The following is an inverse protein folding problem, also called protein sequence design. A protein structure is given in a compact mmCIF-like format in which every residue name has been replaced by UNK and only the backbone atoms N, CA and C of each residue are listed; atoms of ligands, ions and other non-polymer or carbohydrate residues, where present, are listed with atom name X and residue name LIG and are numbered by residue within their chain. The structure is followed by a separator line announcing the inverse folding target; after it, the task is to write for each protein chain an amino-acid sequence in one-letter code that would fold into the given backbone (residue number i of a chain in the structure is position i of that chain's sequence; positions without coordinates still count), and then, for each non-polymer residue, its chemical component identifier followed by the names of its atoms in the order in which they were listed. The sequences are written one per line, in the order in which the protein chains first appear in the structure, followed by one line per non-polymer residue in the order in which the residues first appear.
data_IF_283945868526
#
_entry.id   IF_283945868526
#
_cell.length_a   1.000
_cell.length_b   1.000
_cell.length_c   1.000
_cell.angle_alpha   90.00
_cell.angle_beta   90.00
_cell.angle_gamma   90.00
#
_symmetry.space_group_name_H-M   'P 1'
#
loop_
_entity.id
_entity.type
_entity.pdbx_description
1 polymer ?
#
# COMPACT_ATOMS: atom_id res chain seq x y z
N UNK A 1 -9.56 -24.24 -76.57
CA UNK A 1 -8.64 -23.41 -76.14
C UNK A 1 -8.31 -23.37 -74.14
N UNK A 2 -8.27 -24.21 -73.75
CA UNK A 2 -6.30 -23.98 -72.74
C UNK A 2 -6.83 -22.52 -71.85
N UNK A 3 -7.19 -22.92 -70.79
CA UNK A 3 -6.15 -22.97 -70.01
C UNK A 3 -5.88 -21.55 -69.24
N UNK A 4 -5.79 -21.01 -67.85
CA UNK A 4 -5.67 -21.41 -66.80
C UNK A 4 -3.77 -21.17 -66.50
N UNK A 5 -3.66 -19.87 -66.05
CA UNK A 5 -2.58 -19.87 -65.37
C UNK A 5 -2.61 -18.27 -64.76
N UNK A 6 -2.00 -18.22 -63.86
CA UNK A 6 -1.04 -17.77 -63.22
C UNK A 6 -1.27 -17.42 -61.36
N UNK A 7 -0.26 -18.63 -60.53
CA UNK A 7 0.19 -18.60 -59.45
C UNK A 7 1.35 -17.65 -59.48
N UNK A 8 1.78 -16.90 -58.67
CA UNK A 8 3.15 -17.06 -57.35
C UNK A 8 2.92 -15.36 -56.45
N UNK A 9 2.83 -16.28 -54.83
CA UNK A 9 4.19 -16.38 -54.05
C UNK A 9 4.59 -15.00 -53.96
N UNK A 10 4.51 -14.41 -52.17
CA UNK A 10 6.02 -14.32 -51.64
C UNK A 10 5.33 -14.39 -49.94
N UNK A 11 5.48 -15.05 -49.22
CA UNK A 11 6.49 -15.67 -48.09
C UNK A 11 7.00 -14.51 -47.42
N UNK A 12 6.72 -14.60 -45.90
CA UNK A 12 7.25 -13.96 -44.92
C UNK A 12 7.02 -14.77 -43.35
N UNK A 13 8.42 -16.08 -43.46
CA UNK A 13 8.74 -16.58 -42.60
C UNK A 13 9.75 -15.95 -42.12
N UNK A 14 9.85 -15.89 -40.36
CA UNK A 14 10.77 -15.56 -39.24
C UNK A 14 10.33 -16.33 -38.65
N UNK A 15 11.11 -17.29 -38.13
CA UNK A 15 11.05 -18.08 -36.62
C UNK A 15 12.13 -17.76 -36.19
N UNK A 16 12.61 -18.24 -34.72
CA UNK A 16 13.32 -18.29 -33.70
C UNK A 16 14.05 -17.19 -33.46
N UNK A 17 14.36 -16.95 -31.97
CA UNK A 17 15.72 -17.66 -31.63
C UNK A 17 15.26 -17.84 -30.06
N UNK A 18 14.92 -18.97 -29.39
CA UNK A 18 15.19 -19.45 -28.40
C UNK A 18 16.80 -19.08 -27.35
N UNK A 19 16.89 -18.76 -26.25
CA UNK A 19 17.69 -18.68 -25.69
C UNK A 19 17.63 -18.49 -24.22
N UNK A 20 18.00 -19.82 -23.46
CA UNK A 20 17.85 -20.47 -22.17
C UNK A 20 19.87 -19.75 -21.66
N UNK A 21 19.58 -19.53 -20.57
CA UNK A 21 20.66 -18.87 -19.50
C UNK A 21 20.01 -18.55 -18.19
N UNK A 22 20.88 -19.25 -17.10
CA UNK A 22 21.55 -20.07 -16.72
C UNK A 22 21.05 -20.32 -15.11
N UNK A 23 20.80 -21.45 -14.74
CA UNK A 23 20.51 -21.61 -12.90
C UNK A 23 22.41 -21.40 -12.56
N UNK A 24 22.60 -20.61 -11.13
CA UNK A 24 23.52 -21.87 -10.54
C UNK A 24 23.47 -21.13 -8.65
N UNK A 25 22.73 -23.32 -8.83
CA UNK A 25 22.91 -23.71 -7.20
C UNK A 25 24.18 -23.18 -6.80
N UNK A 26 24.25 -22.82 -5.22
CA UNK A 26 25.27 -23.09 -4.31
C UNK A 26 24.97 -23.06 -2.60
N UNK A 27 24.59 -23.33 -2.19
CA UNK A 27 25.30 -24.33 -1.13
C UNK A 27 26.10 -23.28 -0.07
N UNK A 28 25.51 -22.91 1.20
CA UNK A 28 25.60 -23.32 2.61
C UNK A 28 27.48 -23.64 2.92
N UNK A 29 27.37 -22.68 3.85
CA UNK A 29 29.02 -22.78 4.86
C UNK A 29 28.39 -22.71 6.39
N UNK A 30 28.51 -23.87 7.00
CA UNK A 30 28.93 -23.64 8.47
C UNK A 30 29.49 -22.51 8.84
N UNK A 31 30.03 -22.57 10.18
CA UNK A 31 30.97 -22.62 10.94
C UNK A 31 30.70 -22.60 12.28
N UNK A 32 30.16 -22.98 13.52
CA UNK A 32 30.50 -23.32 15.09
C UNK A 32 31.05 -22.10 15.70
N UNK A 33 30.44 -22.20 17.08
CA UNK A 33 30.87 -22.39 18.51
C UNK A 33 30.38 -20.84 18.93
N UNK A 34 29.34 -21.02 20.26
CA UNK A 34 29.80 -20.96 21.30
C UNK A 34 29.06 -21.49 22.05
N UNK A 35 29.77 -22.46 23.11
CA UNK A 35 29.55 -22.79 24.59
C UNK A 35 28.47 -22.69 25.62
N UNK A 36 27.84 -23.47 25.73
CA UNK A 36 27.10 -23.92 26.95
C UNK A 36 27.46 -23.80 28.57
N UNK A 37 26.84 -23.34 29.29
CA UNK A 37 26.61 -23.66 30.59
C UNK A 37 26.45 -22.29 31.40
N UNK A 38 25.58 -22.37 32.80
CA UNK A 38 25.33 -23.41 33.41
C UNK A 38 24.75 -22.42 34.66
N UNK A 39 23.51 -22.49 34.86
CA UNK A 39 22.52 -21.53 36.38
C UNK A 39 23.09 -21.55 37.31
N UNK A 40 22.98 -20.53 38.30
CA UNK A 40 22.17 -20.60 39.55
C UNK A 40 21.35 -19.27 40.12
N UNK A 41 20.30 -18.71 39.61
CA UNK A 41 19.81 -17.99 41.17
C UNK A 41 20.15 -18.86 42.61
N UNK A 42 20.25 -18.42 43.82
CA UNK A 42 19.27 -16.98 44.24
C UNK A 42 20.17 -15.96 45.46
N UNK A 43 18.97 -15.46 45.54
CA UNK A 43 19.37 -14.78 46.82
C UNK A 43 19.83 -13.10 47.25
N UNK A 44 18.67 -12.39 47.57
CA UNK A 44 19.07 -11.29 48.93
C UNK A 44 19.70 -10.24 48.02
N UNK A 45 18.70 -8.85 48.31
CA UNK A 45 19.17 -8.04 49.31
C UNK A 45 20.47 -6.88 49.04
N UNK A 46 20.12 -5.79 48.60
CA UNK A 46 19.90 -4.38 49.42
C UNK A 46 19.93 -3.36 48.68
N UNK A 47 18.92 -2.57 49.46
CA UNK A 47 19.12 -0.88 49.06
C UNK A 47 19.94 -0.20 49.52
N UNK A 48 20.41 1.04 48.28
CA UNK A 48 20.75 2.13 48.74
C UNK A 48 20.32 3.39 49.09
N UNK A 49 20.13 2.88 50.20
CA UNK A 49 19.73 4.56 50.50
C UNK A 49 21.12 5.28 52.01
N UNK A 50 21.56 6.31 51.02
CA UNK A 50 22.98 7.00 51.73
C UNK A 50 22.39 7.58 52.61
N UNK A 51 22.82 7.64 54.18
CA UNK A 51 22.67 8.26 54.82
C UNK A 51 24.23 9.44 55.32
N UNK A 52 24.31 10.35 55.73
CA UNK A 52 24.82 11.38 56.27
C UNK A 52 25.38 10.41 57.96
N UNK A 53 26.90 10.99 58.50
CA UNK A 53 27.67 10.31 59.38
C UNK A 53 26.55 10.89 60.60
N UNK A 54 25.83 11.74 60.62
CA UNK A 54 24.69 11.72 61.92
C UNK A 54 23.22 11.69 61.79
N UNK A 55 23.14 10.59 60.81
CA UNK A 55 22.52 9.69 60.66
C UNK A 55 21.03 10.76 60.33
N UNK A 56 20.89 12.31 59.70
CA UNK A 56 19.58 12.89 59.16
C UNK A 56 18.93 12.23 57.65
N UNK A 57 17.70 12.25 57.46
CA UNK A 57 17.57 12.33 56.22
C UNK A 57 17.03 13.86 55.54
N UNK A 58 17.99 14.01 54.17
CA UNK A 58 18.04 14.98 53.25
C UNK A 58 16.57 15.65 53.27
N UNK A 59 16.02 16.55 53.43
CA UNK A 59 14.96 16.74 53.30
C UNK A 59 14.26 17.18 51.36
N UNK A 60 13.18 16.21 51.65
CA UNK A 60 12.63 16.41 49.91
C UNK A 60 12.17 18.11 49.37
N UNK A 61 12.45 18.38 48.04
CA UNK A 61 12.17 19.39 47.63
C UNK A 61 10.51 19.65 47.51
N UNK A 62 10.37 20.77 47.75
CA UNK A 62 8.79 21.45 48.14
C UNK A 62 8.51 21.59 46.51
N UNK A 63 7.37 20.84 46.28
CA UNK A 63 6.41 21.02 45.01
C UNK A 63 5.88 22.11 45.06
N UNK A 64 6.24 22.92 44.10
CA UNK A 64 5.63 24.39 43.88
C UNK A 64 3.88 23.69 43.48
N UNK A 65 2.77 24.86 43.97
CA UNK A 65 1.29 24.31 43.27
C UNK A 65 1.41 24.90 41.69
N UNK A 66 0.66 24.10 40.82
CA UNK A 66 0.58 24.35 39.96
C UNK A 66 -1.21 24.96 39.34
N UNK A 67 -1.11 25.98 39.29
CA UNK A 67 -2.32 26.81 39.02
C UNK A 67 -3.03 26.22 37.72
N UNK A 68 -4.37 26.04 37.99
CA UNK A 68 -5.12 25.25 37.15
C UNK A 68 -5.00 26.00 35.72
N UNK A 69 -4.67 26.09 34.59
CA UNK A 69 -5.38 26.38 33.38
C UNK A 69 -6.66 26.32 33.13
N UNK A 70 -7.26 27.61 33.36
CA UNK A 70 -8.91 28.07 32.48
C UNK A 70 -9.47 27.35 31.62
N UNK A 71 -10.40 27.00 31.66
CA UNK A 71 -11.12 26.48 30.78
C UNK A 71 -11.86 27.20 29.93
N UNK A 72 -10.64 26.65 28.77
CA UNK A 72 -11.10 26.99 26.80
C UNK A 72 -11.84 26.30 26.57
N UNK A 73 -13.36 27.05 26.93
CA UNK A 73 -14.27 26.47 25.79
C UNK A 73 -13.49 25.81 24.55
N UNK A 74 -13.35 25.07 24.08
CA UNK A 74 -12.95 24.06 23.51
C UNK A 74 -14.28 24.15 22.06
N UNK A 75 -14.30 24.82 20.98
CA UNK A 75 -14.96 24.68 20.19
C UNK A 75 -15.13 23.13 19.59
N UNK A 76 -15.68 22.28 19.62
CA UNK A 76 -15.22 20.62 19.54
C UNK A 76 -15.88 20.87 17.78
N UNK A 77 -15.02 20.98 17.30
CA UNK A 77 -14.43 20.63 15.95
C UNK A 77 -14.34 19.39 15.98
N UNK A 78 -15.27 18.74 15.12
CA UNK A 78 -16.03 17.50 15.13
C UNK A 78 -14.96 16.23 14.73
N UNK A 79 -14.46 15.85 15.80
CA UNK A 79 -13.39 14.45 15.76
C UNK A 79 -14.24 13.03 15.27
N UNK A 80 -14.18 13.49 13.54
CA UNK A 80 -14.26 12.30 12.99
C UNK A 80 -13.76 11.24 13.39
N UNK A 81 -14.75 10.27 14.16
CA UNK A 81 -14.43 8.63 14.75
C UNK A 81 -14.24 8.03 13.28
N UNK A 82 -13.43 7.34 13.21
CA UNK A 82 -12.79 7.04 11.98
C UNK A 82 -13.43 4.91 12.52
N UNK A 83 -14.56 5.05 11.49
CA UNK A 83 -15.38 3.98 11.57
C UNK A 83 -15.07 3.17 11.35
N UNK A 84 -14.03 1.88 11.88
CA UNK A 84 -13.37 0.77 11.11
C UNK A 84 -14.29 0.43 9.69
N UNK A 85 -13.93 0.84 8.71
CA UNK A 85 -14.94 0.35 7.30
C UNK A 85 -14.32 -1.26 7.15
N UNK A 86 -14.99 -2.40 6.50
CA UNK A 86 -15.17 -3.40 5.75
C UNK A 86 -14.26 -3.28 4.53
N UNK A 87 -13.77 -4.71 4.04
CA UNK A 87 -12.59 -4.20 2.83
C UNK A 87 -13.48 -3.88 1.82
N UNK A 88 -14.71 -4.45 1.51
CA UNK A 88 -15.67 -3.75 0.41
C UNK A 88 -15.99 -2.35 0.46
N UNK A 89 -15.98 -2.27 1.71
CA UNK A 89 -16.66 -1.18 2.05
C UNK A 89 -15.05 0.24 1.82
N UNK A 90 -14.24 -0.48 2.12
CA UNK A 90 -13.01 0.33 1.90
C UNK A 90 -12.65 0.37 0.68
N UNK A 91 -13.09 -0.41 -0.41
CA UNK A 91 -13.13 -0.52 -1.98
C UNK A 91 -14.13 0.69 -2.58
N UNK A 92 -15.17 0.50 -2.15
CA UNK A 92 -16.04 1.18 -2.17
C UNK A 92 -15.95 2.75 -2.03
N UNK A 93 -15.38 2.86 -0.45
CA UNK A 93 -14.96 4.18 -0.47
C UNK A 93 -13.57 4.78 -1.26
N UNK A 94 -12.57 4.15 -1.60
CA UNK A 94 -11.61 4.11 -2.26
C UNK A 94 -11.62 5.84 -3.30
N UNK A 95 -10.32 6.25 -2.45
CA UNK A 95 -9.97 7.65 -2.85
C UNK A 95 -8.75 7.87 -3.81
N UNK A 96 -7.88 8.90 -4.15
CA UNK A 96 -6.17 9.00 -4.08
C UNK A 96 -6.05 9.04 -3.37
N UNK A 97 -6.18 9.71 -2.16
CA UNK A 97 -5.44 9.56 -0.77
C UNK A 97 -5.05 8.42 -0.38
N UNK A 98 -6.42 7.92 -0.25
CA UNK A 98 -6.35 6.54 0.44
C UNK A 98 -5.31 5.21 -0.71
N UNK A 99 -5.54 5.73 -1.94
CA UNK A 99 -4.67 4.73 -2.57
C UNK A 99 -3.04 5.13 -2.49
N UNK A 100 -2.77 6.75 -2.13
CA UNK A 100 -1.52 6.95 -2.11
C UNK A 100 -0.97 6.38 -0.76
N UNK A 101 -2.05 5.88 0.53
CA UNK A 101 -1.52 5.60 1.56
C UNK A 101 -1.16 4.02 1.37
N UNK A 102 -1.66 3.12 0.63
CA UNK A 102 -1.07 2.02 0.32
C UNK A 102 0.45 1.53 -0.22
N UNK A 103 0.70 2.88 -0.78
CA UNK A 103 2.35 2.65 -1.20
C UNK A 103 2.58 4.22 -1.58
N UNK A 104 3.45 4.27 -1.19
CA UNK A 104 4.58 5.46 -2.05
C UNK A 104 4.62 5.32 -3.87
N UNK A 105 4.80 4.20 -4.13
CA UNK A 105 4.34 3.84 -5.65
C UNK A 105 3.31 3.55 -5.85
N UNK A 106 3.16 3.65 -6.92
CA UNK A 106 1.65 3.91 -7.15
C UNK A 106 1.25 2.69 -8.04
N UNK A 107 2.48 2.41 -8.72
CA UNK A 107 2.23 0.60 -9.31
C UNK A 107 2.47 -0.60 -7.92
N UNK A 108 3.10 -0.35 -6.86
CA UNK A 108 2.56 -1.43 -5.93
C UNK A 108 1.28 -0.80 -4.71
N UNK A 109 1.19 0.13 -4.91
CA UNK A 109 -0.13 0.53 -4.23
C UNK A 109 -1.39 -0.40 -5.26
N UNK A 110 -1.16 -0.07 -6.54
CA UNK A 110 -2.27 -1.28 -7.18
C UNK A 110 -2.12 -2.40 -6.79
N UNK A 111 -0.88 -2.92 -6.76
CA UNK A 111 -0.55 -5.07 -6.13
C UNK A 111 -1.21 -5.05 -5.07
N UNK A 112 -1.26 -4.18 -3.91
CA UNK A 112 -1.55 -4.25 -2.94
C UNK A 112 -3.33 -4.17 -2.80
N UNK A 113 -3.61 -2.87 -3.69
CA UNK A 113 -5.25 -3.08 -3.48
C UNK A 113 -5.44 -4.32 -4.17
N UNK A 114 -5.24 -4.98 -5.56
CA UNK A 114 -5.29 -6.25 -6.14
C UNK A 114 -5.57 -7.48 -5.12
N UNK A 115 -4.38 -7.67 -4.14
CA UNK A 115 -4.20 -8.02 -3.25
C UNK A 115 -5.36 -8.50 -2.71
N UNK A 116 -6.43 -7.32 -2.40
CA UNK A 116 -7.24 -7.32 -1.38
C UNK A 116 -8.24 -8.09 -2.24
N UNK A 117 -8.30 -7.98 -3.61
CA UNK A 117 -9.38 -8.59 -3.95
C UNK A 117 -9.13 -10.11 -4.17
N UNK A 118 -8.17 -10.31 -4.31
CA UNK A 118 -7.32 -11.62 -4.45
C UNK A 118 -7.78 -12.62 -3.35
N UNK A 119 -7.36 -11.56 -1.67
CA UNK A 119 -7.53 -12.27 -0.50
C UNK A 119 -9.64 -12.30 -0.24
N UNK A 120 -10.42 -11.63 -0.89
CA UNK A 120 -11.77 -11.40 -0.78
C UNK A 120 -12.26 -12.94 -1.81
N UNK A 121 -11.89 -12.78 -2.90
CA UNK A 121 -11.77 -13.79 -3.93
C UNK A 121 -11.54 -15.42 -3.33
N UNK A 122 -10.15 -15.26 -2.56
CA UNK A 122 -9.78 -16.84 -2.16
C UNK A 122 -10.69 -17.42 -0.41
N UNK A 123 -11.58 -16.24 0.26
CA UNK A 123 -12.35 -16.31 0.84
C UNK A 123 -13.86 -16.33 0.41
N UNK A 124 -14.62 -16.09 -0.41
CA UNK A 124 -15.60 -16.07 -1.39
C UNK A 124 -15.92 -15.44 -2.60
N UNK A 125 -15.88 -16.18 -3.88
CA UNK A 125 -16.18 -15.35 -4.81
C UNK A 125 -17.52 -14.74 -5.42
N UNK A 126 -18.67 -14.72 -4.25
CA UNK A 126 -19.40 -14.02 -4.21
C UNK A 126 -18.81 -12.20 -3.79
N UNK A 127 -17.78 -12.53 -2.65
CA UNK A 127 -17.62 -10.97 -2.14
C UNK A 127 -16.47 -10.46 -2.60
N UNK A 128 -16.17 -11.41 -3.51
CA UNK A 128 -15.27 -10.84 -5.08
C UNK A 128 -15.87 -9.64 -6.15
N UNK A 129 -17.30 -10.64 -5.97
CA UNK A 129 -18.13 -10.18 -7.02
C UNK A 129 -18.53 -8.63 -6.77
N UNK A 130 -19.24 -8.49 -5.47
CA UNK A 130 -19.65 -7.53 -4.88
C UNK A 130 -18.40 -6.37 -4.80
N UNK A 131 -17.25 -6.77 -4.24
CA UNK A 131 -15.99 -5.79 -4.42
C UNK A 131 -15.64 -5.18 -5.64
N UNK A 132 -15.91 -5.64 -6.31
CA UNK A 132 -15.64 -5.59 -7.83
C UNK A 132 -17.21 -4.28 -8.30
N UNK A 133 -17.78 -4.70 -8.26
CA UNK A 133 -19.21 -3.89 -8.78
C UNK A 133 -18.48 -2.58 -7.69
N UNK A 134 -18.47 -2.17 -6.29
CA UNK A 134 -18.25 -1.64 -5.42
C UNK A 134 -16.92 -0.65 -6.01
N UNK A 135 -15.74 -1.13 -7.02
CA UNK A 135 -14.93 -0.72 -7.27
C UNK A 135 -15.24 0.15 -8.03
N UNK A 136 -16.30 -0.07 -9.36
CA UNK A 136 -16.49 0.49 -10.51
C UNK A 136 -17.22 1.82 -10.08
N UNK A 137 -17.92 1.44 -8.50
CA UNK A 137 -18.89 3.04 -7.95
C UNK A 137 -17.28 3.76 -7.12
N UNK A 138 -16.57 3.30 -7.21
CA UNK A 138 -15.41 4.09 -6.22
C UNK A 138 -15.40 5.51 -7.07
N UNK A 139 -15.18 6.19 -5.85
CA UNK A 139 -14.80 8.14 -6.25
C UNK A 139 -13.56 8.08 -7.31
N UNK A 140 -12.69 7.06 -6.65
CA UNK A 140 -11.47 6.92 -7.21
C UNK A 140 -11.80 6.23 -9.51
N UNK A 141 -12.18 5.86 -9.37
CA UNK A 141 -12.49 4.81 -10.70
C UNK A 141 -13.61 6.12 -11.67
N UNK A 142 -14.28 6.85 -10.50
CA UNK A 142 -15.42 7.87 -11.61
C UNK A 142 -14.03 9.15 -12.20
N UNK A 143 -12.71 9.29 -10.73
CA UNK A 143 -12.15 10.59 -11.34
C UNK A 143 -11.31 9.73 -12.51
N UNK A 144 -10.92 8.53 -12.32
CA UNK A 144 -10.33 8.02 -13.95
C UNK A 144 -11.53 8.09 -15.27
N UNK A 145 -12.85 7.54 -14.73
CA UNK A 145 -13.42 7.65 -16.08
C UNK A 145 -13.20 9.49 -16.54
N UNK A 146 -13.63 10.05 -15.45
CA UNK A 146 -13.52 11.77 -15.73
C UNK A 146 -12.66 12.14 -16.95
N UNK A 147 -11.35 11.47 -16.28
CA UNK A 147 -9.86 11.93 -17.47
C UNK A 147 -10.22 11.35 -19.25
N UNK A 148 -10.55 10.23 -18.67
CA UNK A 148 -11.11 9.13 -20.01
C UNK A 148 -11.90 10.22 -20.68
N UNK A 149 -13.26 10.44 -20.06
CA UNK A 149 -13.87 11.09 -20.81
C UNK A 149 -13.84 12.41 -21.79
N UNK A 150 -13.05 12.96 -20.60
CA UNK A 150 -12.57 14.01 -21.31
C UNK A 150 -11.26 14.04 -22.68
N UNK A 151 -10.34 13.43 -22.41
CA UNK A 151 -9.44 13.23 -23.76
C UNK A 151 -9.98 12.58 -24.94
N UNK A 152 -11.26 11.98 -24.78
CA UNK A 152 -12.05 11.45 -25.89
C UNK A 152 -12.70 12.72 -26.34
N UNK A 153 -13.15 13.73 -25.53
CA UNK A 153 -14.35 14.40 -25.74
C UNK A 153 -13.18 15.92 -26.31
N UNK A 154 -12.31 16.00 -25.57
CA UNK A 154 -11.86 17.52 -26.07
C UNK A 154 -9.97 17.22 -27.07
N UNK A 155 -10.44 15.94 -27.62
CA UNK A 155 -9.64 14.85 -28.28
C UNK A 155 -7.93 15.82 -27.99
N UNK A 156 -7.65 15.50 -26.89
CA UNK A 156 -6.56 16.21 -25.97
C UNK A 156 -6.02 15.05 -25.41
N UNK A 157 -4.44 14.67 -25.02
CA UNK A 157 -3.81 13.97 -24.74
C UNK A 157 -4.19 13.85 -22.94
N UNK A 158 -3.79 12.68 -22.75
CA UNK A 158 -4.42 12.28 -21.20
C UNK A 158 -3.44 12.85 -20.20
N UNK A 159 -2.01 13.14 -20.68
CA UNK A 159 -0.40 14.21 -20.22
C UNK A 159 -1.53 15.41 -19.80
N UNK A 160 -1.45 16.28 -21.31
CA UNK A 160 -2.14 17.40 -20.95
C UNK A 160 -3.26 17.62 -20.01
N UNK A 161 -4.58 17.08 -20.23
CA UNK A 161 -5.47 17.17 -19.44
C UNK A 161 -5.10 17.01 -17.88
N UNK A 162 -4.10 15.74 -17.42
CA UNK A 162 -3.60 15.50 -16.25
C UNK A 162 -2.58 17.04 -15.62
N UNK A 163 -1.94 17.16 -16.49
CA UNK A 163 -1.10 18.68 -16.56
C UNK A 163 -1.80 20.07 -15.96
N UNK A 164 -2.84 19.96 -16.93
CA UNK A 164 -4.36 21.04 -16.77
C UNK A 164 -4.89 20.70 -15.13
N UNK A 165 -5.14 19.66 -14.77
CA UNK A 165 -5.94 19.27 -13.68
C UNK A 165 -4.91 19.45 -12.19
N UNK A 166 -4.18 20.42 -12.24
CA UNK A 166 -3.27 20.72 -11.51
C UNK A 166 -3.87 20.14 -9.58
N UNK A 167 -3.23 18.86 -9.51
CA UNK A 167 -3.46 18.25 -7.93
C UNK A 167 -4.71 16.69 -7.47
N UNK A 168 -5.16 16.14 -8.35
CA UNK A 168 -5.44 15.12 -8.60
C UNK A 168 -5.04 14.11 -8.63
N UNK A 169 -4.14 13.52 -9.60
CA UNK A 169 -3.22 12.65 -9.57
C UNK A 169 -2.22 12.62 -10.48
N UNK A 170 -1.63 11.80 -10.42
CA UNK A 170 0.35 11.86 -11.51
C UNK A 170 -0.35 10.74 -12.99
N UNK A 171 0.25 11.27 -13.33
CA UNK A 171 0.37 10.14 -15.10
C UNK A 171 0.82 8.72 -14.13
N UNK A 172 1.76 8.28 -13.84
CA UNK A 172 2.36 6.96 -13.08
C UNK A 172 0.79 6.23 -11.93
N UNK A 173 0.05 7.14 -11.55
CA UNK A 173 -0.93 6.70 -10.93
C UNK A 173 -2.34 6.31 -11.41
N UNK A 174 -2.25 6.96 -13.06
CA UNK A 174 -3.45 6.51 -13.95
C UNK A 174 -3.28 5.35 -14.49
N UNK A 175 -2.03 5.10 -14.72
CA UNK A 175 -1.65 4.08 -15.86
C UNK A 175 -1.25 2.86 -14.14
N UNK A 176 -1.60 3.12 -13.22
CA UNK A 176 -1.69 2.20 -12.32
C UNK A 176 -2.82 1.65 -11.87
N UNK A 177 -4.00 2.67 -12.23
CA UNK A 177 -5.62 2.22 -12.13
C UNK A 177 -5.98 1.92 -13.82
N UNK A 178 -5.50 1.97 -14.43
CA UNK A 178 -5.25 1.36 -15.53
C UNK A 178 -5.25 -0.35 -15.21
N UNK A 179 -4.07 -0.57 -14.86
CA UNK A 179 -3.41 -2.24 -14.40
C UNK A 179 -4.67 -2.80 -13.57
N UNK A 180 -5.01 -1.94 -13.06
CA UNK A 180 -6.24 -2.88 -12.05
C UNK A 180 -7.52 -3.36 -12.78
N UNK A 181 -7.83 -2.01 -13.85
CA UNK A 181 -9.02 -2.45 -14.88
C UNK A 181 -8.36 -3.59 -15.30
N UNK A 182 -7.57 -3.42 -15.87
CA UNK A 182 -7.29 -4.54 -16.92
C UNK A 182 -6.66 -6.16 -16.11
N UNK A 183 -6.90 -6.02 -14.98
CA UNK A 183 -6.84 -7.29 -14.22
C UNK A 183 -8.13 -7.61 -13.70
N UNK A 184 -9.10 -6.82 -13.44
CA UNK A 184 -10.66 -6.95 -12.59
C UNK A 184 -11.55 -6.95 -14.01
N UNK A 185 -11.18 -7.05 -15.33
CA UNK A 185 -12.68 -6.94 -16.58
C UNK A 185 -12.35 -8.65 -17.03
#
# INVERSE_FOLDING_TARGET
EKQEADQQKESGKKKTKTKSVDEPEKQQSETVADSKQKGSDPSAAKTGLEYDEEGKLKSKQKMKDIKAPGSQDVDTESQKTSKSMGPIEEIAQMKWKHFRHLSDDPQQAAERLLQKFMLLHDESFLLFLEAREEWFDSPLYSSYQQVLKKSINEREQVDDILASKAGDFSREEFDAVIFINEELT
#
